data_IF_154048430448
#
_entry.id   IF_154048430448
#
_cell.length_a   1.000
_cell.length_b   1.000
_cell.length_c   1.000
_cell.angle_alpha   90.00
_cell.angle_beta   90.00
_cell.angle_gamma   90.00
#
_symmetry.space_group_name_H-M   'P 1'
#
loop_
_entity.id
_entity.type
_entity.pdbx_description
1 polymer ?
#
# COMPACT_ATOMS: atom_id res chain seq x y z
N UNK A 1 0.34 8.97 13.95
CA UNK A 1 0.90 7.82 14.06
C UNK A 1 -0.01 6.47 13.36
N UNK A 2 0.31 5.73 12.54
CA UNK A 2 -0.72 4.50 12.27
C UNK A 2 -0.37 3.63 13.42
N UNK A 3 -1.91 2.84 13.52
CA UNK A 3 -2.10 1.99 14.59
C UNK A 3 -1.66 0.62 13.86
N UNK A 4 -2.16 0.25 12.43
CA UNK A 4 -1.63 -0.72 12.02
C UNK A 4 -1.89 -0.81 10.43
N UNK A 5 -0.96 -1.40 9.33
CA UNK A 5 -1.10 -1.57 7.93
C UNK A 5 -1.66 -3.35 8.26
N UNK A 6 -2.78 -3.85 7.61
CA UNK A 6 -3.70 -5.29 7.58
C UNK A 6 -3.91 -5.77 6.55
N UNK A 7 -2.73 -6.73 6.02
CA UNK A 7 -3.45 -7.58 4.75
C UNK A 7 -3.94 -9.18 4.90
N UNK A 8 -4.99 -9.81 4.60
CA UNK A 8 -5.36 -11.49 5.06
C UNK A 8 -5.12 -11.43 6.34
N UNK A 9 -5.51 -10.50 7.36
CA UNK A 9 -5.50 -10.37 8.60
C UNK A 9 -4.06 -10.14 9.33
N UNK A 10 -3.32 -10.29 8.58
CA UNK A 10 -1.80 -10.00 9.16
C UNK A 10 -1.38 -8.53 9.21
N UNK A 11 -0.75 -8.17 10.44
CA UNK A 11 -0.04 -6.73 10.65
C UNK A 11 0.77 -6.95 10.41
N UNK A 12 1.71 -6.13 8.73
CA UNK A 12 2.34 -5.19 8.53
C UNK A 12 3.57 -4.39 8.62
N UNK A 13 2.77 -3.52 9.85
CA UNK A 13 3.60 -2.78 9.91
C UNK A 13 4.21 -3.21 11.56
N UNK A 14 5.69 -2.46 11.41
CA UNK A 14 6.09 -2.27 12.38
C UNK A 14 5.75 -1.28 14.07
N UNK A 15 6.03 -1.67 15.02
CA UNK A 15 5.69 -1.18 15.99
C UNK A 15 5.35 0.39 16.46
N UNK A 16 6.66 1.07 15.96
CA UNK A 16 6.03 2.79 15.66
C UNK A 16 5.79 2.38 13.97
N UNK A 17 4.78 3.12 13.28
CA UNK A 17 4.34 3.30 12.11
C UNK A 17 3.48 4.44 12.15
N UNK A 18 4.57 5.62 11.03
CA UNK A 18 4.12 6.95 10.81
C UNK A 18 3.41 6.74 9.40
N UNK A 19 2.51 7.90 9.15
CA UNK A 19 1.92 8.37 7.68
C UNK A 19 2.02 9.48 7.07
N UNK A 20 2.76 9.79 6.30
CA UNK A 20 2.35 11.37 5.59
C UNK A 20 1.04 11.19 4.32
N UNK A 21 0.42 12.01 4.21
CA UNK A 21 -0.53 11.87 2.91
C UNK A 21 0.25 13.06 2.24
N UNK A 22 0.44 12.38 0.81
CA UNK A 22 1.19 13.71 0.20
C UNK A 22 0.38 12.91 -1.40
N UNK A 23 -0.07 14.38 -1.77
CA UNK A 23 -0.63 14.93 -3.27
C UNK A 23 0.57 14.76 -4.47
N UNK A 24 1.73 14.67 -3.99
CA UNK A 24 2.48 14.31 -5.24
C UNK A 24 2.83 13.33 -5.70
N UNK A 25 1.89 12.04 -4.90
CA UNK A 25 2.51 10.82 -5.35
C UNK A 25 1.29 9.85 -5.98
N UNK A 26 0.91 9.48 -6.76
CA UNK A 26 -0.21 8.45 -7.20
C UNK A 26 -0.51 7.15 -6.47
N UNK A 27 0.76 6.66 -5.74
CA UNK A 27 0.37 5.62 -5.49
C UNK A 27 0.63 4.97 -3.59
N UNK A 28 0.47 4.45 -2.90
CA UNK A 28 0.74 3.85 -1.76
C UNK A 28 2.38 3.80 -1.57
N UNK A 29 3.30 4.18 -0.73
CA UNK A 29 4.63 3.69 -0.79
C UNK A 29 4.65 3.41 0.91
N UNK A 30 5.15 2.18 0.84
CA UNK A 30 5.85 2.06 2.06
C UNK A 30 7.11 1.28 2.48
N UNK A 31 7.92 1.09 3.58
CA UNK A 31 8.96 0.30 3.89
C UNK A 31 8.96 -0.76 3.23
N UNK A 32 10.48 -0.92 2.57
CA UNK A 32 10.52 -2.46 1.60
C UNK A 32 10.00 -3.37 2.47
N UNK A 33 10.80 -3.91 3.88
CA UNK A 33 10.72 -5.28 4.83
C UNK A 33 8.93 -5.23 4.51
N UNK A 34 8.17 -3.99 5.27
CA UNK A 34 6.57 -4.18 5.34
C UNK A 34 5.97 -4.02 3.90
N UNK A 35 6.48 -3.73 3.20
CA UNK A 35 5.85 -4.06 1.49
C UNK A 35 6.19 -5.16 1.09
N UNK A 36 7.35 -5.51 0.89
CA UNK A 36 7.51 -7.29 0.71
C UNK A 36 6.59 -8.39 1.22
N UNK A 37 6.60 -7.93 2.84
CA UNK A 37 5.80 -8.82 3.43
C UNK A 37 4.17 -8.85 3.15
N UNK A 38 3.88 -7.69 2.70
CA UNK A 38 2.44 -7.39 2.44
C UNK A 38 2.03 -7.89 0.98
N UNK A 39 3.32 -8.13 -0.23
CA UNK A 39 3.18 -9.02 -1.10
C UNK A 39 2.58 -10.22 -1.35
N UNK A 40 4.20 -11.00 -0.05
CA UNK A 40 3.84 -12.18 0.18
C UNK A 40 2.51 -12.99 0.85
N UNK A 41 2.02 -12.06 0.89
CA UNK A 41 0.51 -11.99 1.83
C UNK A 41 -0.78 -11.94 0.96
N UNK A 42 -0.47 -10.71 0.02
CA UNK A 42 -1.23 -10.09 -0.37
C UNK A 42 -2.44 -11.18 -1.02
N UNK A 43 -2.43 -12.73 -1.18
CA UNK A 43 -3.25 -13.70 -1.83
C UNK A 43 -2.79 -13.75 -3.27
N UNK A 44 -1.81 -13.45 -3.73
CA UNK A 44 -1.27 -13.72 -5.33
C UNK A 44 0.38 -13.88 -5.19
N UNK A 45 0.84 -14.24 -6.20
CA UNK A 45 2.47 -13.88 -6.49
C UNK A 45 2.38 -12.90 -7.57
N UNK A 46 2.97 -11.91 -6.55
CA UNK A 46 3.14 -10.62 -7.09
C UNK A 46 5.42 -10.40 -7.57
N UNK A 47 4.90 -10.15 -8.71
CA UNK A 47 6.18 -10.60 -9.86
C UNK A 47 6.70 -9.46 -10.04
N UNK A 48 8.92 -9.09 -9.62
CA UNK A 48 9.29 -7.86 -10.12
C UNK A 48 10.18 -8.24 -10.85
N UNK A 49 10.19 -7.28 -12.25
CA UNK A 49 10.55 -6.98 -13.36
C UNK A 49 12.52 -6.86 -13.30
N UNK A 50 12.46 -5.73 -12.53
CA UNK A 50 14.10 -5.71 -12.25
C UNK A 50 13.91 -5.05 -10.24
N UNK A 51 15.06 -4.60 -10.37
CA UNK A 51 14.74 -3.74 -8.92
C UNK A 51 14.38 -2.20 -9.01
N UNK A 52 13.35 -1.68 -8.00
CA UNK A 52 12.52 -0.41 -8.53
C UNK A 52 11.52 -0.62 -9.70
N UNK A 53 11.45 -1.62 -10.59
CA UNK A 53 9.95 -2.13 -11.06
C UNK A 53 8.74 -2.32 -10.59
N UNK A 54 8.02 -1.12 -10.80
CA UNK A 54 6.58 -1.20 -10.37
C UNK A 54 5.68 -3.11 -10.60
N UNK A 55 5.42 -3.85 -9.40
CA UNK A 55 5.11 -4.74 -9.09
C UNK A 55 3.74 -5.32 -9.89
N UNK A 56 3.91 -6.20 -9.94
CA UNK A 56 2.46 -6.35 -10.92
C UNK A 56 2.32 -7.63 -10.79
N UNK A 57 0.74 -8.73 -10.92
CA UNK A 57 -0.01 -9.70 -10.63
C UNK A 57 -0.50 -10.07 -11.82
N UNK A 58 -0.59 -11.69 -12.08
CA UNK A 58 -1.30 -12.54 -13.16
C UNK A 58 -2.71 -11.79 -13.12
N UNK A 59 -3.29 -11.93 -14.15
CA UNK A 59 -4.56 -11.39 -14.46
C UNK A 59 -5.74 -12.36 -13.40
N UNK A 60 -5.39 -13.41 -13.62
CA UNK A 60 -6.34 -14.45 -13.50
C UNK A 60 -6.65 -14.11 -11.39
N UNK A 61 -5.51 -13.56 -10.89
CA UNK A 61 -5.96 -13.32 -9.49
C UNK A 61 -7.25 -12.49 -8.92
N UNK A 62 -7.35 -11.40 -9.90
CA UNK A 62 -8.31 -10.48 -10.03
C UNK A 62 -10.10 -11.54 -10.24
N UNK A 63 -10.07 -12.13 -11.37
CA UNK A 63 -10.58 -13.21 -11.83
C UNK A 63 -11.13 -14.33 -10.87
N UNK A 64 -9.85 -14.65 -10.07
CA UNK A 64 -10.28 -15.54 -9.21
C UNK A 64 -10.66 -15.40 -7.55
N UNK A 65 -10.64 -13.80 -7.65
CA UNK A 65 -11.36 -12.99 -6.07
C UNK A 65 -10.29 -13.61 -5.08
N UNK A 66 -8.84 -13.81 -5.43
CA UNK A 66 -7.86 -14.55 -4.72
C UNK A 66 -6.94 -12.40 -4.04
N UNK A 67 -7.19 -12.13 -4.34
CA UNK A 67 -6.39 -11.07 -3.97
C UNK A 67 -7.34 -10.41 -2.41
N UNK A 68 -6.57 -10.32 -1.45
CA UNK A 68 -7.31 -9.14 0.16
C UNK A 68 -7.29 -7.76 -0.01
N UNK A 69 -8.33 -7.52 0.89
CA UNK A 69 -8.17 -6.10 1.01
C UNK A 69 -6.49 -5.72 1.73
N UNK A 70 -6.17 -4.41 1.37
CA UNK A 70 -5.31 -4.28 2.68
C UNK A 70 -5.93 -2.52 3.32
N UNK A 71 -5.50 -3.05 4.61
CA UNK A 71 -6.51 -1.74 5.38
C UNK A 71 -5.01 -1.02 6.35
N UNK A 72 -5.04 0.48 5.97
CA UNK A 72 -4.39 1.10 6.97
C UNK A 72 -5.41 1.69 8.20
N UNK A 73 -5.05 1.35 9.34
CA UNK A 73 -5.39 1.88 10.66
C UNK A 73 -4.85 3.08 11.21
N UNK A 74 -5.73 3.95 11.06
CA UNK A 74 -5.21 5.30 11.30
C UNK A 74 -5.52 5.61 13.01
N UNK A 75 -6.41 4.46 13.54
CA UNK A 75 -6.68 5.00 15.31
C UNK A 75 -8.06 5.33 14.85
N UNK A 76 -8.88 5.94 14.46
CA UNK A 76 -9.83 6.86 14.31
C UNK A 76 -10.62 6.12 13.16
N UNK A 77 -9.92 5.75 12.05
CA UNK A 77 -10.34 5.44 10.71
C UNK A 77 -9.70 4.30 10.00
N UNK A 78 -10.57 3.35 9.50
CA UNK A 78 -9.96 2.08 8.57
C UNK A 78 -10.23 2.77 7.26
N UNK A 79 -8.49 2.88 6.44
CA UNK A 79 -9.17 3.16 5.07
C UNK A 79 -8.54 2.01 4.22
N UNK A 80 -9.31 1.43 3.47
CA UNK A 80 -9.37 -0.02 2.68
C UNK A 80 -9.10 0.23 1.12
N UNK A 81 -8.51 -0.48 1.09
CA UNK A 81 -7.76 -0.58 -0.74
C UNK A 81 -8.09 -2.11 -0.92
N UNK A 82 -9.40 -2.22 -1.83
CA UNK A 82 -9.29 -2.81 -2.56
C UNK A 82 -9.03 -3.64 -3.45
N UNK A 83 -8.76 -4.86 -3.80
CA UNK A 83 -7.71 -5.59 -5.22
C UNK A 83 -8.36 -4.09 -6.80
N UNK A 84 -9.39 -3.48 -6.53
CA UNK A 84 -10.04 -2.79 -7.47
C UNK A 84 -8.97 -1.26 -7.01
N UNK A 85 -8.92 -1.03 -5.87
CA UNK A 85 -8.74 0.00 -5.78
C UNK A 85 -6.53 0.03 -5.84
N UNK A 86 -6.08 -0.83 -5.85
CA UNK A 86 -4.72 -0.47 -5.55
C UNK A 86 -4.19 -1.47 -6.76
N UNK A 87 -4.86 -2.20 -7.36
CA UNK A 87 -4.64 -2.88 -8.93
C UNK A 87 -5.42 -1.64 -10.53
N UNK A 88 -3.99 -1.37 -11.32
CA UNK A 88 -3.91 -0.81 -12.29
C UNK A 88 -3.73 -1.05 -13.28
N UNK A 89 -3.74 -0.81 -14.66
CA UNK A 89 -3.76 -1.37 -15.95
C UNK A 89 -3.40 -2.86 -16.40
N UNK A 90 -4.45 -3.52 -15.88
CA UNK A 90 -4.82 -4.61 -16.04
C UNK A 90 -5.33 -4.89 -18.03
N UNK A 91 -4.38 -6.19 -17.88
CA UNK A 91 -4.21 -6.35 -19.82
C UNK A 91 -4.75 -7.82 -19.44
N UNK A 92 -4.56 -8.76 -20.52
CA UNK A 92 -5.31 -9.90 -20.55
C UNK A 92 -4.18 -10.85 -19.57
N UNK A 93 -2.88 -10.47 -19.26
CA UNK A 93 -1.80 -11.33 -18.50
C UNK A 93 -1.49 -10.78 -17.20
N UNK A 94 -1.05 -9.37 -17.13
CA UNK A 94 -1.12 -8.97 -15.74
C UNK A 94 -2.07 -7.34 -15.66
N UNK A 95 -1.77 -7.05 -13.98
CA UNK A 95 -2.05 -6.00 -13.66
C UNK A 95 -0.87 -5.23 -12.52
N UNK A 96 -0.78 -3.56 -12.62
CA UNK A 96 0.05 -3.90 -11.80
C UNK A 96 -0.33 -3.05 -10.17
N UNK A 97 0.03 -3.20 -9.38
CA UNK A 97 0.23 -3.07 -7.72
C UNK A 97 0.59 -1.64 -7.85
N UNK A 98 -0.10 -1.00 -7.01
CA UNK A 98 0.07 0.40 -6.76
C UNK A 98 0.52 0.64 -5.48
N UNK A 99 0.84 -0.54 -4.65
CA UNK A 99 1.50 -0.33 -3.31
C UNK A 99 2.82 -1.03 -3.59
N UNK A 100 3.98 -0.07 -3.22
CA UNK A 100 5.32 0.17 -3.77
C UNK A 100 6.08 0.29 -2.69
N UNK A 101 7.71 -0.37 -2.60
CA UNK A 101 8.18 0.28 -2.29
C UNK A 101 9.13 1.68 -1.66
N UNK A 102 9.01 2.13 -1.07
CA UNK A 102 9.51 3.33 -0.93
C UNK A 102 10.98 3.23 -0.85
N UNK A 103 12.20 4.03 -1.41
CA UNK A 103 13.60 4.26 -1.58
C UNK A 103 14.20 5.20 -0.47
N UNK A 104 15.55 4.70 -0.49
CA UNK A 104 16.37 5.83 0.71
C UNK A 104 16.01 5.72 1.82
N UNK A 105 15.24 4.73 2.61
CA UNK A 105 14.99 4.27 4.12
C UNK A 105 14.32 5.81 4.54
N UNK A 106 13.06 6.28 3.60
CA UNK A 106 12.60 7.30 3.88
C UNK A 106 11.58 6.96 5.60
N UNK A 107 11.85 8.30 6.30
CA UNK A 107 12.18 8.08 7.39
C UNK A 107 13.05 8.09 8.42
N UNK A 108 12.99 8.00 9.91
CA UNK A 108 13.91 7.80 10.66
C UNK A 108 14.04 6.16 10.71
N UNK A 109 15.18 5.44 11.60
CA UNK A 109 15.47 4.49 11.81
C UNK A 109 14.44 4.00 13.32
N UNK A 110 13.89 5.13 13.67
CA UNK A 110 12.91 4.57 14.63
C UNK A 110 11.98 4.35 14.39
N UNK A 111 10.95 4.94 13.41
CA UNK A 111 9.62 4.35 12.83
C UNK A 111 9.76 4.62 11.45
N UNK A 112 8.90 3.44 10.94
CA UNK A 112 8.79 3.10 9.52
C UNK A 112 7.50 4.42 9.23
N UNK A 113 7.82 5.06 8.07
CA UNK A 113 6.83 6.04 6.89
C UNK A 113 6.40 5.49 6.23
N UNK A 114 5.30 5.11 6.37
CA UNK A 114 3.84 5.22 4.71
C UNK A 114 3.70 6.32 4.02
N UNK A 115 3.62 6.66 2.61
CA UNK A 115 3.15 7.56 2.04
C UNK A 115 1.96 7.45 1.29
N UNK A 116 1.02 8.11 1.82
CA UNK A 116 -0.30 8.08 1.19
C UNK A 116 -0.75 8.46 0.01
N UNK A 117 -0.72 8.16 -1.09
CA UNK A 117 -0.73 8.75 -2.42
C UNK A 117 -2.50 8.70 -2.96
N UNK A 118 -2.84 8.97 -4.32
CA UNK A 118 -3.95 9.61 -4.76
C UNK A 118 -4.99 7.87 -4.63
N UNK A 119 -4.25 7.06 -4.66
CA UNK A 119 -4.91 5.58 -3.95
C UNK A 119 -6.21 6.08 -2.83
N UNK A 120 -5.11 6.34 -1.72
CA UNK A 120 -6.14 7.42 -0.80
C UNK A 120 -6.90 8.47 -1.37
N UNK A 121 -6.47 8.86 -1.43
CA UNK A 121 -6.82 10.66 -1.74
C UNK A 121 -8.21 10.49 -2.77
N UNK A 122 -8.11 9.73 -3.47
CA UNK A 122 -9.30 9.53 -4.83
C UNK A 122 -10.46 8.95 -3.95
N UNK A 123 -10.59 8.58 -3.05
CA UNK A 123 -11.13 7.56 -2.00
C UNK A 123 -12.02 8.49 -0.82
N UNK A 124 -10.91 9.19 -0.24
CA UNK A 124 -11.48 9.90 0.87
C UNK A 124 -10.88 11.24 0.57
N UNK A 125 -12.07 11.89 1.54
CA UNK A 125 -11.76 13.83 1.61
C UNK A 125 -10.66 13.79 2.89
N UNK A 126 -9.75 14.45 2.10
CA UNK A 126 -8.57 14.76 2.85
C UNK A 126 -8.31 16.19 3.21
N UNK A 127 -8.71 16.65 4.55
CA UNK A 127 -8.32 18.42 5.00
C UNK A 127 -6.84 18.00 5.85
N UNK A 128 -6.22 18.84 5.38
CA UNK A 128 -4.75 19.59 6.38
C UNK A 128 -5.58 20.78 7.12
N UNK A 129 -5.10 20.67 8.26
CA UNK A 129 -5.87 21.67 9.38
C UNK A 129 -4.40 21.95 9.95
N UNK A 130 -3.50 23.36 9.57
CA UNK A 130 -2.54 23.98 10.44
C UNK A 130 -2.84 24.68 11.41
N UNK A 131 -4.19 25.01 11.80
CA UNK A 131 -4.90 25.88 12.78
C UNK A 131 -4.82 25.54 13.96
N UNK A 132 -3.77 24.37 14.59
CA UNK A 132 -3.95 23.48 15.65
C UNK A 132 -2.82 24.21 16.59
#
# INVERSE_FOLDING_TARGET
ALNKVTVNGMNVCSEFCEAIVDSGTSLVLGPPAEVRRLHEIIGCNVTYHHENSIPWVHSSCRAQGKLHNVTIDTGEHNLVLSPETYLSHCTADHCFIGIIEHQNNFGSPEYSTWVLGDLIISQYVTTFDAAS
#
